data_IF_610877785371
#
_entry.id   IF_610877785371
#
_cell.length_a   1.000
_cell.length_b   1.000
_cell.length_c   1.000
_cell.angle_alpha   90.00
_cell.angle_beta   90.00
_cell.angle_gamma   90.00
#
_symmetry.space_group_name_H-M   'P 1'
#
loop_
_entity.id
_entity.type
_entity.pdbx_description
1 polymer ?
#
# COMPACT_ATOMS: atom_id res chain seq x y z
N UNK A 1 -58.01 0.39 27.66
CA UNK A 1 -57.15 1.87 27.77
C UNK A 1 -57.68 1.94 26.60
N UNK A 2 -57.92 3.21 26.34
CA UNK A 2 -58.41 4.24 24.94
C UNK A 2 -57.59 4.04 24.16
N UNK A 3 -56.96 3.85 22.94
CA UNK A 3 -56.53 4.23 21.88
C UNK A 3 -56.26 6.17 21.53
N UNK A 4 -57.44 6.94 21.90
CA UNK A 4 -57.31 7.80 22.12
C UNK A 4 -56.31 8.40 22.96
N UNK A 5 -56.10 7.96 23.99
CA UNK A 5 -55.34 8.84 25.08
C UNK A 5 -53.91 8.52 25.34
N UNK A 6 -53.82 6.94 24.10
CA UNK A 6 -52.60 6.68 23.97
C UNK A 6 -51.70 7.84 23.26
N UNK A 7 -52.69 8.21 22.36
CA UNK A 7 -51.95 9.00 20.79
C UNK A 7 -52.10 10.39 21.61
N UNK A 8 -52.49 10.89 22.23
CA UNK A 8 -52.63 12.06 23.03
C UNK A 8 -51.34 12.38 23.76
N UNK A 9 -51.36 10.98 24.87
CA UNK A 9 -50.02 11.25 25.36
C UNK A 9 -48.62 10.94 24.34
N UNK A 10 -48.43 9.75 23.91
CA UNK A 10 -47.55 9.77 22.99
C UNK A 10 -47.74 11.29 21.72
N UNK A 11 -48.22 11.78 21.33
CA UNK A 11 -48.20 13.51 20.94
C UNK A 11 -47.04 14.38 21.73
N UNK A 12 -47.78 14.40 22.70
CA UNK A 12 -47.10 14.96 24.22
C UNK A 12 -45.97 14.95 24.17
N UNK A 13 -45.30 13.60 24.48
CA UNK A 13 -44.14 12.99 25.10
C UNK A 13 -42.84 13.41 23.82
N UNK A 14 -43.59 13.03 22.64
CA UNK A 14 -42.81 13.67 21.17
C UNK A 14 -42.71 14.87 21.22
N UNK A 15 -43.68 15.24 21.16
CA UNK A 15 -43.41 17.48 21.58
C UNK A 15 -42.56 17.58 22.43
N UNK A 16 -42.53 17.52 23.66
CA UNK A 16 -41.72 17.92 24.60
C UNK A 16 -40.16 17.22 24.46
N UNK A 17 -39.97 15.79 23.94
CA UNK A 17 -38.82 15.70 23.53
C UNK A 17 -38.08 16.09 22.24
N UNK A 18 -39.12 16.98 21.41
CA UNK A 18 -38.54 17.55 20.13
C UNK A 18 -37.83 18.63 20.49
N UNK A 19 -38.55 19.50 21.90
CA UNK A 19 -38.40 20.74 21.79
C UNK A 19 -37.27 20.46 23.36
N UNK A 20 -36.91 19.45 23.68
CA UNK A 20 -35.28 19.49 24.23
C UNK A 20 -34.17 19.37 22.90
N UNK A 21 -33.64 20.27 22.46
CA UNK A 21 -32.73 20.20 21.34
C UNK A 21 -31.29 19.28 22.11
N UNK A 22 -31.41 20.00 22.90
CA UNK A 22 -30.00 19.41 24.06
C UNK A 22 -30.04 17.90 24.25
N UNK A 23 -31.01 17.52 24.85
CA UNK A 23 -30.95 15.98 24.91
C UNK A 23 -31.17 15.32 23.45
N UNK A 24 -31.65 16.01 22.44
CA UNK A 24 -32.09 15.22 21.27
C UNK A 24 -30.49 15.61 20.34
N UNK A 25 -29.92 15.88 20.70
CA UNK A 25 -28.56 16.37 19.30
C UNK A 25 -27.85 15.27 20.45
N UNK A 26 -27.66 15.08 21.84
CA UNK A 26 -26.79 14.53 22.45
C UNK A 26 -26.93 12.82 22.33
N UNK A 27 -28.35 12.68 21.94
CA UNK A 27 -28.61 11.12 21.99
C UNK A 27 -28.70 10.82 20.59
N UNK A 28 -28.78 11.85 19.45
CA UNK A 28 -28.27 11.26 17.74
C UNK A 28 -27.03 11.69 17.57
N UNK A 29 -26.47 12.63 18.77
CA UNK A 29 -25.19 13.03 17.77
C UNK A 29 -23.90 11.82 17.73
N UNK A 30 -24.13 10.79 19.32
CA UNK A 30 -23.31 10.10 19.24
C UNK A 30 -23.12 8.38 18.00
N UNK A 31 -24.42 7.86 18.35
CA UNK A 31 -25.01 6.83 17.27
C UNK A 31 -24.45 7.08 15.74
N UNK A 32 -24.89 8.45 15.30
CA UNK A 32 -24.56 9.26 13.75
C UNK A 32 -22.95 9.26 13.59
N UNK A 33 -22.43 9.88 14.74
CA UNK A 33 -20.90 10.28 14.45
C UNK A 33 -20.16 9.12 14.52
N UNK A 34 -20.22 8.39 15.44
CA UNK A 34 -19.90 6.46 15.58
C UNK A 34 -19.77 6.81 14.11
N UNK A 35 -20.82 5.93 13.43
CA UNK A 35 -20.43 5.44 11.73
C UNK A 35 -19.97 5.96 10.80
N UNK A 36 -19.82 7.80 10.64
CA UNK A 36 -19.54 8.84 10.15
C UNK A 36 -17.87 8.13 10.07
N UNK A 37 -17.36 8.56 11.79
CA UNK A 37 -16.11 8.37 11.87
C UNK A 37 -15.16 7.59 11.17
N UNK A 38 -16.05 6.49 11.99
CA UNK A 38 -15.33 5.03 11.09
C UNK A 38 -15.41 4.77 9.65
N UNK A 39 -16.58 5.24 9.38
CA UNK A 39 -16.79 5.43 7.74
C UNK A 39 -15.31 6.14 7.03
N UNK A 40 -14.68 7.30 7.67
CA UNK A 40 -14.44 8.06 7.24
C UNK A 40 -12.43 7.60 7.79
N UNK A 41 -12.07 7.13 8.68
CA UNK A 41 -11.06 6.09 8.66
C UNK A 41 -10.95 5.05 8.11
N UNK A 42 -11.89 4.14 7.59
CA UNK A 42 -11.86 3.37 6.86
C UNK A 42 -11.98 3.69 5.34
N UNK A 43 -12.24 4.80 5.21
CA UNK A 43 -11.65 5.49 3.84
C UNK A 43 -10.29 5.97 3.96
N UNK A 44 -9.78 6.64 4.86
CA UNK A 44 -8.51 7.10 4.62
C UNK A 44 -7.99 6.23 4.47
N UNK A 45 -7.73 4.56 5.14
CA UNK A 45 -6.98 3.77 5.20
C UNK A 45 -6.89 2.51 4.48
N UNK A 46 -8.31 2.96 3.37
CA UNK A 46 -8.14 1.77 2.17
C UNK A 46 -7.61 3.04 1.35
N UNK A 47 -8.05 4.24 1.06
CA UNK A 47 -7.16 5.23 0.42
C UNK A 47 -6.26 5.31 0.38
N UNK A 48 -4.80 5.47 1.60
CA UNK A 48 -3.88 5.19 1.97
C UNK A 48 -3.16 3.91 1.37
N UNK A 49 -4.04 2.57 1.61
CA UNK A 49 -3.54 1.33 0.95
C UNK A 49 -3.76 0.92 -0.35
N UNK A 50 -5.14 1.28 -0.65
CA UNK A 50 -5.37 1.91 -2.39
C UNK A 50 -4.92 2.56 -2.96
N UNK A 51 -3.70 3.56 -2.55
CA UNK A 51 -2.64 3.73 -2.98
C UNK A 51 -1.72 2.77 -3.52
N UNK A 52 -2.01 1.56 -4.12
CA UNK A 52 -1.03 0.70 -4.48
C UNK A 52 -0.13 1.83 -5.46
N UNK A 53 0.82 2.28 -4.98
CA UNK A 53 1.55 2.77 -5.66
C UNK A 53 2.41 2.10 -6.71
N UNK A 54 2.33 2.07 -7.90
CA UNK A 54 2.52 1.21 -8.57
C UNK A 54 4.34 0.64 -8.34
N UNK A 55 4.50 0.00 -7.64
CA UNK A 55 5.41 -0.43 -7.28
C UNK A 55 6.67 -0.22 -8.51
N UNK A 56 7.26 1.00 -8.74
CA UNK A 56 8.07 1.48 -9.31
C UNK A 56 9.46 1.00 -8.72
N UNK A 57 10.14 0.32 -9.92
CA UNK A 57 11.53 -0.39 -9.40
C UNK A 57 12.36 0.42 -10.37
N UNK A 58 13.25 1.18 -10.24
CA UNK A 58 14.58 1.59 -11.44
C UNK A 58 15.05 0.33 -11.20
N UNK A 59 15.69 0.09 -12.41
CA UNK A 59 16.74 -1.21 -12.75
C UNK A 59 17.74 -0.68 -13.56
N UNK A 60 18.68 -0.88 -12.74
CA UNK A 60 20.45 -0.93 -13.85
C UNK A 60 20.53 -1.95 -14.51
N UNK A 61 20.88 -2.37 -16.07
CA UNK A 61 21.28 -3.41 -16.56
C UNK A 61 20.26 -4.76 -16.73
N UNK A 62 18.28 -3.91 -17.37
CA UNK A 62 18.08 -4.41 -17.38
C UNK A 62 17.56 -5.97 -18.55
N UNK A 63 18.89 -5.45 -19.49
CA UNK A 63 19.04 -6.38 -20.46
C UNK A 63 19.80 -7.15 -20.27
N UNK A 64 20.44 -7.17 -19.34
CA UNK A 64 21.49 -8.53 -19.00
C UNK A 64 20.38 -9.57 -18.06
N UNK A 65 19.10 -9.41 -17.69
CA UNK A 65 18.25 -10.01 -17.49
C UNK A 65 16.63 -10.17 -18.11
N UNK A 66 16.65 -10.58 -19.41
CA UNK A 66 15.37 -10.54 -19.20
C UNK A 66 13.96 -10.99 -19.06
N UNK A 67 14.34 -12.28 -18.82
CA UNK A 67 13.54 -12.94 -17.73
C UNK A 67 13.03 -12.57 -16.83
N UNK A 68 13.86 -12.28 -15.80
CA UNK A 68 13.50 -11.67 -14.93
C UNK A 68 12.64 -10.27 -14.61
N UNK A 69 13.05 -9.24 -15.94
CA UNK A 69 12.07 -8.40 -15.55
C UNK A 69 10.70 -8.89 -16.16
N UNK A 70 10.80 -9.33 -16.99
CA UNK A 70 9.26 -10.27 -17.29
C UNK A 70 8.62 -10.13 -16.02
N UNK A 71 9.20 -11.24 -15.77
CA UNK A 71 8.63 -11.76 -14.58
C UNK A 71 7.91 -10.95 -13.34
N UNK A 72 8.68 -9.64 -13.06
CA UNK A 72 8.62 -8.71 -12.37
C UNK A 72 7.34 -7.64 -12.61
N UNK A 73 7.40 -7.59 -13.97
CA UNK A 73 6.12 -6.74 -14.65
C UNK A 73 5.04 -7.64 -14.60
N UNK A 74 5.52 -9.16 -14.54
CA UNK A 74 3.98 -9.72 -15.09
C UNK A 74 3.47 -9.80 -13.45
N UNK A 75 4.18 -9.79 -12.26
CA UNK A 75 3.80 -9.58 -10.87
C UNK A 75 3.27 -7.90 -10.39
N UNK A 76 2.94 -7.14 -11.83
CA UNK A 76 2.65 -6.21 -10.98
C UNK A 76 4.15 -5.29 -10.48
N UNK A 77 5.38 -5.23 -10.46
CA UNK A 77 6.28 -3.87 -10.71
C UNK A 77 6.62 -3.23 -11.56
N UNK A 78 6.21 -2.39 -11.90
CA UNK A 78 6.75 -1.03 -12.94
C UNK A 78 8.26 -0.81 -13.25
N UNK A 79 8.84 -1.38 -14.27
CA UNK A 79 10.06 -1.28 -14.37
C UNK A 79 10.78 0.02 -15.32
N UNK A 80 11.37 1.02 -14.30
CA UNK A 80 11.60 2.30 -14.99
C UNK A 80 13.50 2.11 -14.75
N UNK A 81 13.85 3.18 -15.89
CA UNK A 81 15.25 3.20 -16.16
C UNK A 81 15.69 3.72 -14.64
N UNK A 82 16.98 3.17 -13.93
CA UNK A 82 17.66 3.23 -13.03
C UNK A 82 18.78 4.96 -13.35
N UNK A 83 19.53 5.81 -12.77
CA UNK A 83 19.88 6.74 -12.93
C UNK A 83 21.40 6.14 -12.77
N UNK A 84 22.19 6.85 -13.60
CA UNK A 84 23.75 6.66 -14.24
C UNK A 84 24.85 5.86 -12.35
N UNK A 85 24.15 6.80 -11.13
CA UNK A 85 24.83 6.52 -10.22
C UNK A 85 23.66 6.13 -9.79
N UNK A 86 23.45 4.67 -9.06
CA UNK A 86 22.19 4.78 -8.82
C UNK A 86 22.79 4.55 -6.96
N UNK A 87 23.66 4.13 -6.45
CA UNK A 87 23.98 4.08 -4.89
C UNK A 87 23.86 5.84 -4.43
N UNK A 88 24.76 6.81 -5.07
CA UNK A 88 24.26 8.46 -5.04
C UNK A 88 22.92 8.40 -4.82
N UNK A 89 21.82 8.63 -5.59
CA UNK A 89 20.18 8.35 -5.94
C UNK A 89 20.09 7.65 -4.72
N UNK A 90 20.40 6.87 -4.09
CA UNK A 90 19.47 6.54 -2.69
C UNK A 90 20.26 6.70 -1.82
N UNK A 91 21.31 6.79 -1.70
CA UNK A 91 22.29 7.58 -0.64
C UNK A 91 21.89 9.01 -0.27
N UNK A 92 21.31 10.13 -1.42
CA UNK A 92 20.53 11.37 -1.57
C UNK A 92 19.27 11.29 -0.65
N UNK A 93 18.49 10.45 -1.21
CA UNK A 93 17.36 9.79 -0.60
C UNK A 93 16.27 9.90 -2.05
N UNK A 94 16.67 10.60 -2.99
CA UNK A 94 15.90 10.39 -4.15
C UNK A 94 15.15 9.28 -4.41
N UNK A 95 15.78 8.30 -4.30
CA UNK A 95 15.29 6.78 -4.23
C UNK A 95 15.37 5.87 -3.46
N UNK A 96 14.48 5.42 -2.99
CA UNK A 96 14.00 4.47 -2.00
C UNK A 96 14.89 2.97 -2.10
N UNK A 97 14.67 2.40 -3.28
CA UNK A 97 15.98 1.30 -3.76
C UNK A 97 16.26 1.27 -5.64
N UNK A 98 16.73 0.57 -5.61
CA UNK A 98 17.51 0.55 -7.06
C UNK A 98 17.90 -0.90 -7.12
N UNK A 99 17.38 -1.48 -8.28
CA UNK A 99 17.83 -2.82 -8.45
C UNK A 99 19.06 -2.80 -9.51
N UNK A 100 20.35 -3.41 -9.58
CA UNK A 100 21.55 -3.55 -9.97
C UNK A 100 21.66 -4.88 -10.56
N UNK A 101 21.54 -5.07 -12.32
CA UNK A 101 22.05 -6.45 -12.78
C UNK A 101 23.19 -6.18 -13.35
N UNK A 102 24.13 -7.24 -13.28
CA UNK A 102 25.61 -6.99 -13.68
C UNK A 102 25.37 -8.28 -15.00
N UNK A 103 26.49 -7.40 -15.85
CA UNK A 103 26.58 -8.22 -16.91
C UNK A 103 26.81 -9.61 -17.28
N UNK A 104 27.07 -10.06 -16.07
CA UNK A 104 27.85 -10.97 -15.79
C UNK A 104 26.46 -12.09 -15.55
N UNK A 105 25.31 -11.85 -14.52
CA UNK A 105 24.41 -12.21 -14.86
C UNK A 105 23.73 -13.29 -15.35
N UNK A 106 23.65 -13.17 -17.10
CA UNK A 106 23.07 -13.80 -17.99
C UNK A 106 24.53 -14.86 -18.81
N UNK A 107 25.73 -14.58 -17.90
CA UNK A 107 26.60 -15.65 -18.34
C UNK A 107 26.32 -16.67 -17.36
N UNK A 108 26.42 -17.07 -15.83
CA UNK A 108 26.11 -17.71 -14.76
C UNK A 108 24.60 -17.78 -15.03
N UNK A 109 23.64 -16.92 -14.89
CA UNK A 109 22.33 -18.13 -15.64
C UNK A 109 22.16 -19.37 -16.35
N UNK A 110 22.88 -19.05 -17.44
CA UNK A 110 23.08 -20.00 -18.60
C UNK A 110 23.93 -21.31 -18.67
N UNK A 111 24.68 -21.10 -17.31
CA UNK A 111 25.75 -22.02 -17.08
C UNK A 111 25.11 -22.42 -15.66
N UNK A 112 23.64 -22.52 -14.97
CA UNK A 112 23.24 -23.14 -13.42
C UNK A 112 24.19 -22.56 -12.74
N UNK A 113 25.05 -21.59 -12.32
CA UNK A 113 26.23 -21.15 -11.66
C UNK A 113 25.30 -19.95 -10.85
N UNK A 114 25.62 -19.65 -9.70
CA UNK A 114 25.12 -18.41 -9.03
C UNK A 114 24.94 -16.96 -9.53
N UNK A 115 23.83 -16.56 -10.19
CA UNK A 115 23.74 -15.60 -10.68
C UNK A 115 23.47 -14.29 -9.85
N UNK A 116 24.52 -13.62 -9.12
CA UNK A 116 24.41 -12.43 -8.47
C UNK A 116 24.02 -11.51 -8.64
N UNK A 117 22.79 -10.65 -8.41
CA UNK A 117 21.72 -9.44 -8.43
C UNK A 117 21.97 -8.92 -7.23
N UNK A 118 21.96 -7.23 -7.33
CA UNK A 118 22.37 -6.26 -6.27
C UNK A 118 21.36 -5.62 -6.12
N UNK A 119 20.69 -5.65 -4.57
CA UNK A 119 19.64 -4.55 -4.38
C UNK A 119 20.32 -3.60 -3.55
N UNK A 120 19.99 -2.32 -4.00
CA UNK A 120 20.72 -0.92 -3.11
C UNK A 120 19.78 -0.68 -2.58
N UNK A 121 19.49 -0.47 -1.22
CA UNK A 121 18.53 -0.28 -0.67
C UNK A 121 18.85 1.50 0.83
N UNK A 122 18.08 2.28 0.45
CA UNK A 122 18.27 3.48 2.25
C UNK A 122 17.71 2.29 3.40
N UNK A 123 18.89 1.46 4.00
CA UNK A 123 18.02 1.11 5.75
C UNK A 123 17.60 1.95 6.38
N UNK A 124 18.03 3.06 6.04
CA UNK A 124 17.56 4.36 7.07
C UNK A 124 16.27 4.73 6.91
N UNK A 125 15.05 4.51 6.03
CA UNK A 125 13.98 4.63 6.21
C UNK A 125 13.29 3.29 6.15
N UNK A 126 12.14 3.90 7.33
CA UNK A 126 11.49 2.49 7.77
C UNK A 126 10.49 2.69 7.02
N UNK A 127 9.92 3.39 6.14
CA UNK A 127 8.54 3.44 5.74
C UNK A 127 8.88 2.91 4.02
N UNK A 128 10.63 2.35 4.01
CA UNK A 128 10.74 1.95 2.32
C UNK A 128 10.71 0.48 2.75
N UNK A 129 10.51 -0.34 4.22
CA UNK A 129 10.83 -1.82 4.30
C UNK A 129 9.63 -2.94 3.46
N UNK A 130 8.32 -1.91 3.41
CA UNK A 130 7.31 -2.32 2.78
C UNK A 130 7.27 -3.20 1.10
N UNK A 131 8.13 -2.14 0.44
CA UNK A 131 7.89 -2.34 -1.00
C UNK A 131 9.11 -3.02 -1.16
N UNK A 132 10.11 -2.27 -0.14
CA UNK A 132 11.74 -3.73 -0.31
C UNK A 132 11.38 -4.96 -0.53
N UNK A 133 10.80 -5.72 0.77
CA UNK A 133 10.21 -6.54 0.97
C UNK A 133 9.57 -7.40 0.01
N UNK A 134 8.62 -6.57 -0.77
CA UNK A 134 7.71 -7.51 -1.58
C UNK A 134 8.64 -7.60 -2.88
N UNK A 135 9.55 -6.45 -3.40
CA UNK A 135 10.28 -6.53 -4.63
C UNK A 135 11.50 -7.91 -4.05
N UNK A 136 12.04 -8.41 -3.17
CA UNK A 136 12.91 -9.34 -2.50
C UNK A 136 12.10 -10.90 -3.01
N UNK A 137 10.89 -10.84 -2.54
CA UNK A 137 10.05 -11.85 -2.17
C UNK A 137 9.71 -11.97 -3.43
N UNK A 138 9.54 -11.45 -4.75
CA UNK A 138 9.19 -11.67 -5.88
C UNK A 138 10.66 -12.11 -6.92
N UNK A 139 11.92 -11.50 -6.35
CA UNK A 139 12.62 -12.27 -6.83
C UNK A 139 13.72 -13.78 -6.55
N UNK A 140 13.13 -13.62 -5.11
CA UNK A 140 13.29 -15.49 -4.43
C UNK A 140 12.49 -16.02 -5.20
N UNK A 141 11.55 -15.70 -5.37
CA UNK A 141 10.16 -16.35 -6.08
C UNK A 141 10.57 -16.86 -7.61
N UNK A 142 11.34 -15.95 -8.36
CA UNK A 142 11.72 -16.27 -9.54
C UNK A 142 12.99 -17.05 -9.52
N UNK A 143 14.05 -16.92 -8.36
CA UNK A 143 14.93 -17.85 -8.29
C UNK A 143 15.12 -19.14 -8.18
N UNK A 144 13.74 -19.72 -7.10
CA UNK A 144 13.16 -20.69 -6.82
C UNK A 144 12.28 -21.50 -8.16
N UNK A 145 11.65 -20.88 -8.85
CA UNK A 145 11.11 -21.32 -9.61
C UNK A 145 12.06 -21.92 -11.13
N UNK A 146 13.49 -21.33 -11.10
CA UNK A 146 14.13 -21.39 -12.53
C UNK A 146 15.58 -22.27 -12.42
N UNK A 147 15.73 -22.56 -10.56
CA UNK A 147 16.94 -23.01 -10.11
C UNK A 147 16.18 -24.71 -9.71
#
# INVERSE_FOLDING_TARGET
MNMRTIWVVWRKELGDGLRDRRSLMSALLFPLFGPVLIALLFNNIVASHSTEKTLELPVSGRENAPGLIAHLEQTGVHIVAAPDDPESAVRDGDLDMVLVIPRSYGKHFRAASPARIELVIDSSRTDASTPIRRVKSRIEAYGSKVG
#
